data_IF_349744422372
#
_entry.id   IF_349744422372
#
_cell.length_a   1.000
_cell.length_b   1.000
_cell.length_c   1.000
_cell.angle_alpha   90.00
_cell.angle_beta   90.00
_cell.angle_gamma   90.00
#
_symmetry.space_group_name_H-M   'P 1'
#
loop_
_entity.id
_entity.type
_entity.pdbx_description
1 polymer ?
#
# COMPACT_ATOMS: atom_id res chain seq x y z
N UNK A 1 9.98 18.79 -34.32
CA UNK A 1 8.87 19.01 -33.06
C UNK A 1 9.98 18.52 -32.28
N UNK A 2 10.18 19.32 -31.31
CA UNK A 2 10.79 18.59 -29.76
C UNK A 2 10.34 19.56 -28.75
N UNK A 3 9.25 19.96 -28.75
CA UNK A 3 8.86 21.06 -27.90
C UNK A 3 7.66 20.41 -26.87
N UNK A 4 7.08 18.55 -26.96
CA UNK A 4 6.28 17.78 -26.10
C UNK A 4 6.54 17.14 -24.91
N UNK A 5 7.76 17.04 -24.52
CA UNK A 5 8.28 15.74 -23.59
C UNK A 5 8.11 16.78 -22.12
N UNK A 6 8.39 17.69 -22.01
CA UNK A 6 8.56 18.63 -20.86
C UNK A 6 6.90 18.69 -20.84
N UNK A 7 6.12 19.45 -21.32
CA UNK A 7 4.52 18.99 -20.40
C UNK A 7 4.26 18.17 -20.12
N UNK A 8 4.52 16.87 -20.81
CA UNK A 8 3.98 15.55 -20.36
C UNK A 8 4.32 14.95 -18.83
N UNK A 9 5.80 15.33 -18.72
CA UNK A 9 6.60 14.87 -17.28
C UNK A 9 5.97 15.71 -16.41
N UNK A 10 5.85 17.27 -16.68
CA UNK A 10 5.03 18.02 -15.59
C UNK A 10 3.39 17.70 -15.33
N UNK A 11 2.78 17.04 -16.76
CA UNK A 11 0.88 16.76 -16.14
C UNK A 11 1.40 15.70 -14.77
N UNK A 12 1.88 14.49 -15.01
CA UNK A 12 1.97 13.11 -14.70
C UNK A 12 2.81 13.42 -13.31
N UNK A 13 4.05 14.18 -13.62
CA UNK A 13 3.94 14.66 -11.63
C UNK A 13 3.70 15.83 -11.25
N UNK A 14 2.29 16.48 -11.58
CA UNK A 14 1.41 17.27 -10.62
C UNK A 14 0.20 16.16 -10.21
N UNK A 15 -0.58 15.44 -11.25
CA UNK A 15 -1.59 14.47 -10.83
C UNK A 15 -0.92 13.46 -10.06
N UNK A 16 0.75 12.50 -10.37
CA UNK A 16 0.90 11.71 -9.13
C UNK A 16 0.79 12.50 -7.66
N UNK A 17 1.61 13.80 -7.58
CA UNK A 17 1.57 14.33 -6.46
C UNK A 17 0.05 14.63 -5.83
N UNK A 18 -0.67 14.97 -6.78
CA UNK A 18 -2.48 15.41 -6.40
C UNK A 18 -3.25 13.76 -5.80
N UNK A 19 -2.82 12.83 -6.13
CA UNK A 19 -3.33 11.38 -5.37
C UNK A 19 -2.75 11.00 -4.25
N UNK A 20 -1.41 11.33 -4.38
CA UNK A 20 -0.76 11.20 -2.98
C UNK A 20 -1.01 12.49 -2.04
N UNK A 21 -1.62 13.48 -2.50
CA UNK A 21 -2.05 14.64 -1.21
C UNK A 21 -3.74 13.98 -1.09
N UNK A 22 -4.31 13.72 -1.65
CA UNK A 22 -5.48 12.71 -1.64
C UNK A 22 -5.88 11.68 -0.35
N UNK A 23 -4.44 11.00 -0.71
CA UNK A 23 -4.31 9.41 0.18
C UNK A 23 -3.90 10.22 1.54
N UNK A 24 -2.89 10.59 1.71
CA UNK A 24 -2.45 11.63 2.82
C UNK A 24 -3.93 12.09 3.59
N UNK A 25 -4.77 12.44 2.87
CA UNK A 25 -6.02 13.19 3.56
C UNK A 25 -6.64 11.99 3.67
N UNK A 26 -6.88 11.39 3.12
CA UNK A 26 -7.67 9.83 3.24
C UNK A 26 -7.05 9.17 4.58
N UNK A 27 -5.98 8.97 4.58
CA UNK A 27 -4.73 8.84 6.00
C UNK A 27 -5.40 8.89 7.20
N UNK A 28 -5.63 10.55 7.25
CA UNK A 28 -6.20 11.33 8.90
C UNK A 28 -7.34 11.02 9.21
N UNK A 29 -8.20 10.89 7.70
CA UNK A 29 -9.54 10.22 8.00
C UNK A 29 -9.82 9.01 8.29
N UNK A 30 -8.63 8.27 8.13
CA UNK A 30 -8.76 6.67 8.15
C UNK A 30 -8.04 6.24 10.17
N UNK A 31 -7.58 7.56 10.29
CA UNK A 31 -7.30 7.10 11.57
C UNK A 31 -8.19 8.15 12.78
N UNK A 32 -8.82 9.00 11.99
CA UNK A 32 -9.99 9.85 12.63
C UNK A 32 -11.32 8.82 13.10
N UNK A 33 -11.38 7.79 11.97
CA UNK A 33 -12.41 7.09 11.59
C UNK A 33 -12.35 6.30 12.67
N UNK A 34 -11.05 5.51 12.68
CA UNK A 34 -10.43 4.20 14.07
C UNK A 34 -10.63 4.95 15.70
N UNK A 35 -10.40 6.43 15.54
CA UNK A 35 -10.25 7.14 16.97
C UNK A 35 -11.89 7.35 17.34
N UNK A 36 -12.22 7.03 16.28
CA UNK A 36 -13.81 7.48 17.00
C UNK A 36 -14.87 6.39 17.58
N UNK A 37 -14.16 5.24 16.80
CA UNK A 37 -14.94 3.78 16.98
C UNK A 37 -15.87 3.40 15.72
N UNK A 38 -15.17 3.96 14.60
CA UNK A 38 -16.20 3.87 13.22
C UNK A 38 -16.38 2.25 12.80
N UNK A 39 -17.10 1.27 12.19
CA UNK A 39 -16.94 0.01 12.55
C UNK A 39 -15.89 -0.71 11.03
N UNK A 40 -15.40 -1.70 11.05
CA UNK A 40 -14.44 -1.94 9.74
C UNK A 40 -15.09 -1.72 8.47
N UNK A 41 -16.05 -1.80 8.55
CA UNK A 41 -16.99 -1.76 7.11
C UNK A 41 -16.81 -0.42 6.26
N UNK A 42 -16.70 1.01 7.46
CA UNK A 42 -16.57 2.09 7.05
C UNK A 42 -15.04 2.25 7.14
N UNK A 43 -14.02 1.82 7.93
CA UNK A 43 -12.76 2.27 8.05
C UNK A 43 -12.16 1.48 6.78
N UNK A 44 -12.23 0.41 6.37
CA UNK A 44 -11.29 -0.29 5.55
C UNK A 44 -11.11 0.64 4.33
N UNK A 45 -12.09 0.80 3.73
CA UNK A 45 -12.73 1.99 2.19
C UNK A 45 -11.77 3.27 2.08
N UNK A 46 -11.46 3.64 3.29
CA UNK A 46 -10.50 5.10 4.09
C UNK A 46 -9.56 4.55 3.90
N UNK A 47 -8.77 3.36 4.74
CA UNK A 47 -7.40 3.10 4.80
C UNK A 47 -7.04 2.44 3.74
N UNK A 48 -7.68 1.52 2.91
CA UNK A 48 -7.28 1.00 1.87
C UNK A 48 -7.14 1.84 0.51
N UNK A 49 -8.29 1.93 0.15
CA UNK A 49 -8.81 2.21 -1.19
C UNK A 49 -8.62 3.86 -1.24
N UNK A 50 -8.90 4.65 0.22
CA UNK A 50 -8.63 5.69 0.33
C UNK A 50 -7.37 6.30 0.25
N UNK A 51 -6.64 6.02 1.13
CA UNK A 51 -4.92 6.28 1.59
C UNK A 51 -4.21 5.21 0.35
N UNK A 52 -4.09 3.77 0.69
CA UNK A 52 -3.05 3.06 0.33
C UNK A 52 -2.95 3.13 -0.98
N UNK A 53 -4.27 2.91 -2.06
CA UNK A 53 -4.26 3.09 -3.45
C UNK A 53 -3.97 4.35 -4.21
N UNK A 54 -4.61 5.53 -3.35
CA UNK A 54 -4.63 6.49 -3.97
C UNK A 54 -3.13 7.50 -4.04
N UNK A 55 -2.42 6.61 -3.14
CA UNK A 55 -0.50 7.00 -3.05
C UNK A 55 0.71 5.86 -3.91
N UNK A 56 0.02 4.77 -4.23
CA UNK A 56 0.45 3.59 -4.88
C UNK A 56 0.25 4.21 -6.23
N UNK A 57 -1.30 3.97 -6.86
CA UNK A 57 -1.67 4.92 -7.66
C UNK A 57 -0.71 6.26 -8.70
N UNK A 58 -0.43 7.02 -7.59
CA UNK A 58 0.00 8.19 -7.77
C UNK A 58 1.47 7.91 -8.18
N UNK A 59 2.12 6.96 -7.27
CA UNK A 59 3.20 6.76 -7.72
C UNK A 59 3.48 5.54 -9.03
N UNK A 60 2.88 4.75 -9.43
CA UNK A 60 2.51 3.52 -10.28
C UNK A 60 3.20 4.53 -11.24
N UNK A 61 2.52 6.03 -11.51
CA UNK A 61 2.29 5.99 -12.93
C UNK A 61 3.53 6.76 -13.45
N UNK A 62 4.65 7.07 -12.22
CA UNK A 62 6.15 7.06 -12.57
C UNK A 62 6.67 5.90 -12.57
N UNK A 63 7.06 5.00 -11.58
CA UNK A 63 7.60 4.02 -11.28
C UNK A 63 7.35 3.01 -12.18
N UNK A 64 6.16 2.82 -12.14
CA UNK A 64 6.26 1.67 -13.51
C UNK A 64 6.45 1.42 -14.56
N UNK A 65 6.19 2.80 -15.41
CA UNK A 65 6.60 2.70 -17.38
C UNK A 65 8.71 2.96 -16.65
N UNK A 66 8.80 3.47 -16.02
CA UNK A 66 10.51 3.33 -15.81
C UNK A 66 11.16 2.50 -15.48
N UNK A 67 10.55 1.21 -14.79
CA UNK A 67 10.51 -0.16 -14.02
C UNK A 67 10.87 -1.06 -15.79
N UNK A 68 10.47 -0.05 -17.10
CA UNK A 68 9.90 -1.05 -17.96
C UNK A 68 10.41 -0.39 -19.32
N UNK A 69 11.74 0.78 -19.39
CA UNK A 69 12.56 1.33 -19.86
C UNK A 69 11.47 2.41 -20.16
N UNK A 70 10.25 2.91 -19.98
CA UNK A 70 9.50 3.58 -20.89
C UNK A 70 8.64 4.77 -20.26
N UNK A 71 8.55 5.57 -20.63
CA UNK A 71 7.69 6.79 -20.39
C UNK A 71 5.88 6.28 -20.83
N UNK A 72 5.17 7.44 -19.62
CA UNK A 72 3.95 6.93 -20.00
C UNK A 72 3.17 7.50 -21.08
N UNK A 73 2.81 6.46 -21.39
CA UNK A 73 2.16 6.87 -23.03
C UNK A 73 1.05 7.75 -22.45
N UNK A 74 -0.13 7.83 -21.70
CA UNK A 74 -1.02 8.91 -21.57
C UNK A 74 -0.83 10.01 -20.70
N UNK A 75 -0.23 10.74 -20.58
CA UNK A 75 0.15 11.60 -19.75
C UNK A 75 -1.32 12.38 -18.50
N UNK A 76 -2.09 11.93 -19.46
CA UNK A 76 -3.64 12.89 -18.63
C UNK A 76 -4.51 11.92 -17.64
N UNK A 77 -4.12 10.19 -18.23
CA UNK A 77 -4.85 8.87 -17.29
C UNK A 77 -4.86 9.43 -15.76
N UNK A 78 -3.87 10.12 -15.56
CA UNK A 78 -3.71 9.94 -13.84
C UNK A 78 -4.83 10.88 -13.60
N UNK A 79 -5.42 12.39 -14.11
CA UNK A 79 -6.81 13.16 -13.73
C UNK A 79 -7.68 12.09 -13.75
N UNK A 80 -7.93 11.61 -15.06
CA UNK A 80 -9.22 10.86 -15.18
C UNK A 80 -9.39 9.71 -14.02
N UNK A 81 -8.30 9.40 -13.85
CA UNK A 81 -8.03 8.13 -12.96
C UNK A 81 -8.48 8.60 -11.91
N UNK A 82 -8.19 9.45 -11.14
CA UNK A 82 -7.91 10.11 -9.62
C UNK A 82 -9.43 10.40 -9.53
N UNK A 83 -10.45 11.29 -10.15
CA UNK A 83 -11.52 11.22 -10.22
C UNK A 83 -12.44 10.11 -9.82
N UNK A 84 -12.29 8.98 -10.54
CA UNK A 84 -12.67 7.79 -10.20
C UNK A 84 -12.78 7.09 -9.04
N UNK A 85 -11.27 6.89 -8.69
CA UNK A 85 -11.00 6.38 -7.58
C UNK A 85 -11.41 7.33 -6.13
N UNK A 86 -11.31 8.91 -6.50
CA UNK A 86 -11.97 9.44 -5.36
C UNK A 86 -13.63 8.83 -5.16
N UNK A 87 -14.36 8.98 -6.18
CA UNK A 87 -15.75 8.49 -5.96
C UNK A 87 -15.86 6.99 -5.46
N UNK A 88 -14.93 6.51 -5.81
CA UNK A 88 -15.39 4.82 -5.24
C UNK A 88 -14.72 4.72 -3.98
N UNK A 89 -13.68 4.79 -3.76
CA UNK A 89 -13.38 5.33 -2.33
C UNK A 89 -14.38 6.13 -1.45
N UNK A 90 -14.81 7.09 -1.52
CA UNK A 90 -16.06 7.78 -1.22
C UNK A 90 -17.04 7.14 -0.87
N UNK A 91 -17.75 6.56 -2.17
CA UNK A 91 -18.64 5.76 -2.01
C UNK A 91 -18.51 4.44 -1.29
N UNK A 92 -17.44 3.77 -1.18
CA UNK A 92 -17.30 2.58 -0.07
C UNK A 92 -17.25 3.12 0.78
N UNK A 93 -16.70 3.99 1.51
CA UNK A 93 -16.90 4.54 3.20
C UNK A 93 -17.91 4.82 3.44
N UNK A 94 -18.85 5.32 2.27
CA UNK A 94 -20.43 5.58 2.47
C UNK A 94 -21.11 4.82 2.86
N UNK A 95 -20.97 3.71 1.93
CA UNK A 95 -21.84 2.46 1.83
C UNK A 95 -21.72 1.79 3.61
N UNK A 96 -20.47 1.37 3.72
CA UNK A 96 -19.90 0.75 4.86
C UNK A 96 -19.87 1.67 5.72
N UNK A 97 -20.35 2.96 6.03
CA UNK A 97 -20.91 4.01 7.61
C UNK A 97 -22.50 3.45 7.08
N UNK A 98 -22.86 3.01 6.65
CA UNK A 98 -24.40 3.17 6.06
C UNK A 98 -25.01 4.20 6.12
N UNK A 99 -24.25 5.55 4.97
CA UNK A 99 -24.79 6.07 4.62
C UNK A 99 -25.21 6.74 3.19
N UNK A 100 -26.85 7.38 2.86
CA UNK A 100 -26.89 7.34 1.48
C UNK A 100 -27.75 6.17 1.21
N UNK A 101 -28.42 5.84 -0.14
CA UNK A 101 -29.65 4.80 -0.53
C UNK A 101 -28.03 3.54 -1.18
N UNK A 102 -28.55 2.26 -1.42
CA UNK A 102 -27.99 1.02 -1.59
C UNK A 102 -27.67 1.63 -2.86
N UNK A 103 -27.85 2.11 -3.62
CA UNK A 103 -27.19 2.43 -5.13
C UNK A 103 -25.93 3.22 -4.87
N UNK A 104 -25.49 3.90 -3.85
CA UNK A 104 -24.41 4.89 -3.29
C UNK A 104 -22.82 3.33 -3.73
N UNK A 105 -23.46 2.13 -2.57
CA UNK A 105 -22.47 0.66 -2.87
C UNK A 105 -22.10 0.88 -4.54
N UNK A 106 -23.32 0.37 -5.23
CA UNK A 106 -23.06 0.14 -6.62
C UNK A 106 -22.17 1.41 -7.15
N UNK A 107 -22.71 2.50 -6.93
CA UNK A 107 -22.11 3.71 -7.78
C UNK A 107 -20.69 3.56 -7.14
N UNK A 108 -19.91 3.59 -5.57
CA UNK A 108 -18.46 3.04 -5.56
C UNK A 108 -18.00 2.27 -6.12
N UNK A 109 -18.87 0.92 -5.82
CA UNK A 109 -17.41 -0.20 -6.25
C UNK A 109 -17.68 0.02 -8.32
N UNK A 110 -18.67 0.84 -9.16
CA UNK A 110 -18.30 0.79 -10.18
C UNK A 110 -17.31 1.79 -10.65
N UNK A 111 -17.56 2.87 -10.06
CA UNK A 111 -16.26 4.28 -10.30
C UNK A 111 -15.25 3.37 -10.05
N UNK A 112 -15.25 2.60 -8.73
CA UNK A 112 -13.70 2.33 -8.10
C UNK A 112 -13.21 1.22 -9.59
N UNK A 113 -13.95 0.27 -10.17
CA UNK A 113 -13.88 -0.30 -11.51
C UNK A 113 -13.08 0.38 -12.33
N UNK A 114 -13.61 1.68 -12.97
CA UNK A 114 -13.58 1.87 -13.94
C UNK A 114 -12.47 2.89 -13.80
N UNK A 115 -12.03 3.21 -12.88
CA UNK A 115 -10.95 4.29 -12.05
C UNK A 115 -9.89 3.17 -12.18
N UNK A 116 -9.81 1.98 -12.20
CA UNK A 116 -8.81 0.57 -12.56
C UNK A 116 -8.29 -0.01 -13.68
N UNK A 117 -9.71 0.00 -14.55
CA UNK A 117 -9.41 -0.19 -15.98
C UNK A 117 -8.64 0.95 -16.69
N UNK A 118 -9.08 2.24 -16.65
CA UNK A 118 -8.28 3.37 -16.86
C UNK A 118 -6.31 2.96 -16.59
N UNK A 119 -6.63 3.24 -15.26
CA UNK A 119 -5.13 2.91 -15.11
C UNK A 119 -4.71 1.56 -15.69
N UNK A 120 -5.05 0.76 -15.48
CA UNK A 120 -4.45 -0.78 -16.16
C UNK A 120 -4.27 -0.70 -17.41
N UNK A 121 -5.12 -0.16 -18.32
CA UNK A 121 -5.37 -0.08 -19.75
C UNK A 121 -4.28 0.97 -20.07
N UNK A 122 -4.00 2.42 -19.31
CA UNK A 122 -2.62 3.13 -19.37
C UNK A 122 -1.53 2.49 -19.25
N UNK A 123 -1.18 1.68 -18.06
CA UNK A 123 -0.23 1.24 -17.89
C UNK A 123 0.31 0.16 -18.73
N UNK A 124 -0.72 -1.16 -19.55
CA UNK A 124 -0.59 -2.06 -20.59
C UNK A 124 -0.22 -1.43 -21.59
N UNK A 125 -0.92 -0.14 -22.43
CA UNK A 125 -0.66 0.66 -23.28
C UNK A 125 0.80 1.07 -23.06
N UNK A 126 1.55 1.37 -22.24
CA UNK A 126 2.59 2.12 -22.03
C UNK A 126 3.96 1.03 -21.92
N UNK A 127 3.80 0.30 -21.80
CA UNK A 127 4.88 -1.55 -21.86
C UNK A 127 4.26 -2.44 -22.37
N UNK A 128 3.45 -2.07 -23.93
CA UNK A 128 3.08 -2.98 -24.82
C UNK A 128 3.97 -3.61 -25.43
N UNK A 129 5.34 -2.66 -26.03
CA UNK A 129 6.60 -3.25 -26.37
C UNK A 129 7.45 -3.60 -25.64
N UNK A 130 7.37 -3.94 -24.36
CA UNK A 130 8.42 -4.48 -23.17
C UNK A 130 7.28 -5.28 -22.54
N UNK A 131 6.50 -5.92 -22.64
CA UNK A 131 5.29 -7.08 -21.91
C UNK A 131 6.07 -7.97 -21.08
N UNK A 132 7.18 -8.12 -21.05
CA UNK A 132 8.46 -8.92 -20.42
C UNK A 132 9.58 -8.46 -19.27
N UNK A 133 9.20 -7.15 -19.66
CA UNK A 133 10.46 -6.09 -18.58
C UNK A 133 11.60 -6.77 -18.79
N UNK A 134 12.17 -7.22 -20.10
CA UNK A 134 13.50 -7.46 -20.69
C UNK A 134 14.42 -6.18 -20.33
N UNK A 135 13.86 -5.20 -20.83
CA UNK A 135 14.28 -3.58 -20.32
C UNK A 135 13.83 -3.34 -19.29
N UNK A 136 14.48 -3.09 -18.22
CA UNK A 136 14.90 -2.71 -17.06
C UNK A 136 14.62 -1.17 -16.79
N UNK A 137 15.32 -0.29 -17.18
CA UNK A 137 15.49 1.21 -17.17
C UNK A 137 16.58 0.94 -16.44
N UNK A 138 17.60 -0.06 -16.07
CA UNK A 138 19.22 -0.31 -15.41
C UNK A 138 20.42 0.64 -16.45
N UNK A 139 20.35 1.37 -15.35
CA UNK A 139 21.44 2.04 -16.26
C UNK A 139 22.93 1.16 -15.99
N UNK A 140 24.11 1.56 -16.91
CA UNK A 140 25.66 0.87 -17.08
C UNK A 140 26.23 0.67 -15.44
N UNK A 141 26.21 1.58 -14.61
CA UNK A 141 26.17 1.75 -13.15
C UNK A 141 26.02 1.05 -12.54
N UNK A 142 24.47 0.39 -12.54
CA UNK A 142 23.45 -0.50 -11.58
C UNK A 142 23.44 -1.72 -12.47
N UNK A 143 24.32 -2.08 -13.62
CA UNK A 143 24.07 -3.65 -14.30
C UNK A 143 24.37 -4.64 -13.69
N UNK A 144 24.61 -4.58 -12.02
CA UNK A 144 24.40 -5.68 -11.50
C UNK A 144 22.76 -6.12 -10.69
N UNK A 145 22.22 -5.00 -10.54
CA UNK A 145 21.06 -5.16 -10.55
C UNK A 145 19.83 -5.87 -11.13
N UNK A 146 20.63 -5.67 -12.51
CA UNK A 146 19.43 -6.09 -13.66
C UNK A 146 18.59 -7.31 -13.22
N UNK A 147 19.61 -8.45 -13.04
CA UNK A 147 18.70 -9.57 -12.29
C UNK A 147 17.67 -9.99 -11.60
N UNK A 148 17.38 -8.75 -10.39
CA UNK A 148 16.80 -8.29 -9.38
C UNK A 148 15.39 -7.49 -9.74
N UNK A 149 15.90 -7.16 -10.91
CA UNK A 149 14.87 -5.82 -11.61
C UNK A 149 14.10 -6.54 -12.34
N UNK A 150 14.29 -7.48 -13.22
CA UNK A 150 13.68 -8.19 -13.89
C UNK A 150 12.76 -9.73 -13.30
N UNK A 151 13.43 -10.10 -12.03
CA UNK A 151 12.49 -10.86 -10.88
C UNK A 151 11.62 -10.32 -10.72
N UNK A 152 11.34 -8.70 -10.41
CA UNK A 152 10.64 -7.73 -9.75
C UNK A 152 9.45 -7.60 -10.63
N UNK A 153 9.65 -7.41 -11.86
CA UNK A 153 9.02 -6.74 -12.92
C UNK A 153 7.82 -8.08 -13.52
N UNK A 154 8.08 -9.18 -13.49
CA UNK A 154 7.35 -10.77 -13.45
C UNK A 154 6.30 -10.61 -12.49
N UNK A 155 6.29 -10.02 -11.27
CA UNK A 155 5.19 -9.87 -9.94
C UNK A 155 3.91 -8.63 -10.93
N UNK A 156 4.45 -7.41 -11.67
CA UNK A 156 3.14 -6.75 -11.79
C UNK A 156 2.45 -7.30 -12.68
N UNK A 157 2.38 -8.71 -13.41
CA UNK A 157 0.92 -8.50 -13.95
C UNK A 157 0.56 -9.30 -13.27
N UNK A 158 0.62 -10.24 -12.15
CA UNK A 158 -0.20 -10.46 -11.22
C UNK A 158 -0.66 -9.64 -10.45
N UNK A 159 -0.18 -8.37 -9.75
CA UNK A 159 -0.59 -7.51 -9.08
C UNK A 159 -1.77 -6.93 -9.97
N UNK A 160 -1.49 -6.62 -11.13
CA UNK A 160 -2.56 -5.99 -12.35
C UNK A 160 -3.73 -6.79 -12.26
N UNK A 161 -3.46 -8.50 -11.98
CA UNK A 161 -4.73 -9.16 -12.01
C UNK A 161 -5.58 -9.52 -10.96
N UNK A 162 -4.61 -9.44 -9.66
CA UNK A 162 -5.58 -9.13 -8.32
C UNK A 162 -6.23 -7.86 -8.26
N UNK A 163 -5.64 -6.76 -8.37
CA UNK A 163 -6.48 -5.41 -8.44
C UNK A 163 -7.68 -5.31 -9.53
N UNK A 164 -7.60 -6.32 -11.12
CA UNK A 164 -8.87 -5.92 -11.79
C UNK A 164 -9.49 -7.68 -11.17
N UNK A 165 -9.12 -8.15 -10.58
CA UNK A 165 -10.23 -9.32 -9.98
C UNK A 165 -10.84 -8.92 -8.88
N UNK A 166 -10.20 -8.12 -7.78
CA UNK A 166 -10.74 -7.47 -6.76
C UNK A 166 -11.71 -6.33 -6.68
N UNK A 167 -11.13 -5.95 -7.75
CA UNK A 167 -12.47 -4.88 -8.15
C UNK A 167 -13.82 -5.53 -8.40
N UNK A 168 -13.67 -6.46 -9.85
CA UNK A 168 -14.57 -6.76 -10.13
C UNK A 168 -15.65 -7.45 -9.61
N UNK A 169 -15.10 -8.11 -8.48
CA UNK A 169 -15.72 -8.90 -6.99
C UNK A 169 -16.39 -7.56 -6.48
N UNK A 170 -16.24 -6.86 -6.61
CA UNK A 170 -16.81 -5.33 -5.42
C UNK A 170 -18.70 -4.97 -6.46
N UNK A 171 -17.76 -5.12 -7.71
CA UNK A 171 -19.36 -4.88 -8.08
C UNK A 171 -20.05 -5.79 -9.03
N UNK A 172 -19.63 -7.51 -9.08
CA UNK A 172 -20.50 -8.11 -8.97
C UNK A 172 -21.17 -8.58 -7.44
N UNK A 173 -20.30 -8.51 -6.87
CA UNK A 173 -21.52 -8.57 -5.22
C UNK A 173 -22.57 -7.14 -4.70
N UNK A 174 -22.30 -6.22 -5.53
CA UNK A 174 -23.50 -5.38 -5.55
C UNK A 174 -24.33 -5.57 -6.71
N UNK A 175 -24.64 -6.05 -7.41
CA UNK A 175 -25.16 -6.85 -8.52
C UNK A 175 -25.94 -8.20 -8.17
N UNK A 176 -25.39 -8.60 -6.74
CA UNK A 176 -26.05 -10.09 -6.41
C UNK A 176 -25.54 -11.29 -6.88
N UNK A 177 -24.47 -11.04 -7.44
CA UNK A 177 -24.06 -12.43 -8.35
C UNK A 177 -23.04 -13.01 -7.34
N UNK A 178 -23.44 -14.82 -7.64
CA UNK A 178 -21.92 -15.52 -7.02
C UNK A 178 -21.08 -15.63 -7.73
N UNK A 179 -19.71 -15.03 -7.22
CA UNK A 179 -18.84 -15.08 -8.03
C UNK A 179 -18.12 -16.67 -7.58
N UNK A 180 -17.29 -17.31 -8.54
CA UNK A 180 -16.37 -18.18 -7.97
C UNK A 180 -15.64 -18.59 -7.05
N UNK A 181 -15.08 -17.22 -6.60
CA UNK A 181 -14.40 -17.00 -5.45
C UNK A 181 -15.19 -16.67 -4.22
N UNK A 182 -14.75 -17.15 -2.76
CA UNK A 182 -15.61 -16.79 -1.81
C UNK A 182 -15.42 -15.05 -1.91
N UNK A 183 -16.30 -14.35 -2.34
CA UNK A 183 -16.40 -13.14 -2.33
C UNK A 183 -17.12 -12.69 -1.49
N UNK A 184 -16.41 -12.19 -0.62
CA UNK A 184 -16.95 -11.33 0.55
C UNK A 184 -16.09 -10.90 1.75
N UNK A 185 -16.39 -9.60 2.25
CA UNK A 185 -15.39 -8.45 3.18
C UNK A 185 -14.35 -9.24 3.04
N UNK A 186 -13.56 -10.15 4.19
CA UNK A 186 -12.18 -10.25 4.30
C UNK A 186 -11.45 -10.45 3.23
N UNK A 187 -11.80 -11.83 1.98
CA UNK A 187 -11.30 -12.18 1.20
C UNK A 187 -10.83 -11.23 0.13
N UNK A 188 -11.73 -10.68 -0.11
CA UNK A 188 -11.93 -9.32 -1.15
C UNK A 188 -10.74 -8.61 -0.46
N UNK A 189 -10.73 -8.13 0.45
CA UNK A 189 -9.40 -7.14 1.00
C UNK A 189 -7.74 -7.73 1.00
N UNK A 190 -7.93 -9.12 1.59
CA UNK A 190 -6.79 -9.60 1.07
C UNK A 190 -6.00 -9.99 -0.07
N UNK A 191 -7.29 -9.70 -1.18
CA UNK A 191 -6.91 -9.67 -3.03
C UNK A 191 -5.84 -8.52 -3.07
N UNK A 192 -6.95 -7.22 -2.41
CA UNK A 192 -6.45 -6.07 -2.74
C UNK A 192 -5.17 -5.71 -1.67
N UNK A 193 -5.13 -5.97 -0.86
CA UNK A 193 -3.98 -5.48 0.68
C UNK A 193 -2.71 -5.90 0.52
N UNK A 194 -3.22 -7.55 0.48
CA UNK A 194 -1.65 -8.35 0.04
C UNK A 194 -1.78 -8.65 -0.95
N UNK A 195 -2.49 -9.56 -2.01
CA UNK A 195 -2.70 -9.66 -3.55
C UNK A 195 -2.05 -8.03 -4.40
N UNK A 196 -2.44 -7.22 -4.11
CA UNK A 196 -2.38 -6.10 -5.21
C UNK A 196 -1.27 -4.96 -4.20
N UNK A 197 -1.74 -4.10 -3.22
CA UNK A 197 -0.54 -3.54 -2.90
C UNK A 197 0.88 -4.05 -1.72
N UNK A 198 0.28 -5.36 -1.16
CA UNK A 198 2.01 -5.68 -0.40
C UNK A 198 2.50 -6.33 -1.60
N UNK A 199 2.14 -6.93 -2.79
CA UNK A 199 2.93 -7.95 -3.84
C UNK A 199 3.63 -6.58 -4.97
N UNK A 200 3.24 -5.80 -4.89
CA UNK A 200 3.46 -4.10 -5.87
C UNK A 200 4.43 -3.95 -4.75
N UNK A 201 4.54 -3.59 -3.61
CA UNK A 201 5.54 -2.83 -2.56
C UNK A 201 6.67 -3.81 -2.41
N UNK A 202 6.13 -5.11 -2.25
CA UNK A 202 7.44 -5.88 -2.78
C UNK A 202 8.19 -6.05 -3.97
N UNK A 203 7.59 -5.93 -4.95
CA UNK A 203 7.91 -5.53 -6.39
C UNK A 203 8.86 -4.59 -6.45
N UNK A 204 8.40 -3.18 -6.15
CA UNK A 204 8.78 -1.95 -6.20
C UNK A 204 9.78 -1.44 -5.31
N UNK A 205 9.27 -2.48 -4.02
CA UNK A 205 11.10 -2.26 -3.13
C UNK A 205 12.06 -2.68 -3.63
N UNK A 206 11.83 -4.09 -3.70
CA UNK A 206 13.42 -4.56 -4.05
C UNK A 206 13.78 -3.96 -5.59
N UNK A 207 13.30 -2.74 -6.27
CA UNK A 207 14.02 -1.58 -7.05
C UNK A 207 14.33 -0.84 -6.64
N UNK A 208 13.37 -0.34 -5.36
CA UNK A 208 13.49 1.35 -5.25
C UNK A 208 14.57 1.53 -3.94
N UNK A 209 14.40 0.18 -2.84
CA UNK A 209 15.13 0.26 -1.65
C UNK A 209 16.60 0.11 -2.21
N UNK A 210 17.07 -0.50 -2.80
CA UNK A 210 18.65 -0.53 -2.89
C UNK A 210 19.07 0.34 -3.03
N UNK A 211 18.38 1.41 -4.32
CA UNK A 211 18.72 1.96 -4.95
C UNK A 211 18.80 3.52 -3.97
N UNK A 212 17.96 3.51 -2.98
CA UNK A 212 17.72 4.64 -1.91
C UNK A 212 19.11 4.36 -1.26
N UNK A 213 19.00 3.32 -0.78
CA UNK A 213 19.92 3.26 0.35
C UNK A 213 21.48 2.80 -0.24
N UNK A 214 21.47 2.69 -1.55
CA UNK A 214 22.66 2.00 -1.86
C UNK A 214 23.52 0.60 -1.35
N UNK A 215 22.80 -0.12 -1.77
CA UNK A 215 22.88 -1.52 -1.25
C UNK A 215 22.63 -2.40 -1.96
N UNK A 216 22.79 -3.99 -1.54
CA UNK A 216 22.52 -5.05 -2.70
C UNK A 216 21.20 -6.23 -2.10
N UNK A 217 20.63 -6.91 -3.08
CA UNK A 217 19.88 -7.85 -2.56
C UNK A 217 20.04 -8.96 -3.48
N UNK A 218 19.79 -10.25 -2.47
CA UNK A 218 20.11 -11.58 -3.11
C UNK A 218 19.23 -12.09 -4.31
N UNK A 219 18.75 -12.04 -5.22
CA UNK A 219 18.25 -12.76 -5.95
C UNK A 219 17.54 -13.63 -6.07
N UNK A 220 17.66 -14.70 -5.05
CA UNK A 220 16.89 -15.85 -4.31
C UNK A 220 15.88 -15.39 -3.54
N UNK A 221 16.41 -14.60 -2.59
CA UNK A 221 15.42 -13.68 -1.32
C UNK A 221 14.11 -13.39 -2.50
N UNK A 222 14.32 -12.43 -2.99
CA UNK A 222 13.78 -11.57 -4.10
C UNK A 222 12.75 -12.21 -4.86
N UNK A 223 13.15 -13.83 -5.31
CA UNK A 223 12.14 -14.27 -6.00
C UNK A 223 11.07 -15.47 -5.27
N UNK A 224 11.92 -15.86 -3.69
CA UNK A 224 11.30 -16.41 -2.89
C UNK A 224 9.90 -15.49 -2.20
N UNK A 225 9.94 -14.45 -1.92
CA UNK A 225 9.49 -13.14 -1.38
C UNK A 225 8.21 -13.19 -2.71
N UNK A 226 8.56 -12.90 -3.92
CA UNK A 226 7.59 -12.67 -4.98
C UNK A 226 6.65 -14.16 -5.10
N UNK A 227 6.87 -14.83 -5.51
CA UNK A 227 6.57 -16.58 -5.57
C UNK A 227 5.82 -16.66 -4.28
N UNK A 228 6.21 -16.39 -3.27
CA UNK A 228 5.07 -16.74 -2.15
C UNK A 228 4.45 -15.43 -1.96
N UNK A 229 4.29 -14.20 -2.28
CA UNK A 229 3.66 -13.41 -2.26
C UNK A 229 2.45 -13.23 -3.42
N UNK A 230 2.99 -13.91 -4.59
CA UNK A 230 1.77 -14.30 -5.72
C UNK A 230 0.70 -15.70 -5.15
N UNK A 231 1.39 -16.39 -4.41
CA UNK A 231 0.74 -18.16 -4.15
C UNK A 231 -0.35 -17.46 -2.74
N UNK A 232 0.16 -17.00 -2.15
CA UNK A 232 -0.18 -16.60 -1.05
C UNK A 232 -2.05 -16.02 -0.55
N UNK A 233 -2.08 -14.53 -1.17
CA UNK A 233 -3.10 -14.06 -1.46
C UNK A 233 -4.41 -14.72 -2.28
N UNK A 234 -3.84 -15.61 -3.37
CA UNK A 234 -4.82 -16.30 -4.09
C UNK A 234 -5.38 -17.33 -3.32
N UNK A 235 -4.57 -18.00 -2.27
CA UNK A 235 -5.26 -19.49 -1.72
C UNK A 235 -6.08 -18.40 -0.48
N UNK A 236 -5.77 -17.40 0.16
CA UNK A 236 -6.70 -17.01 1.01
C UNK A 236 -8.01 -16.12 0.67
N UNK A 237 -7.81 -15.85 -0.72
CA UNK A 237 -9.09 -15.68 -0.92
C UNK A 237 -9.80 -17.21 -1.63
N UNK A 238 -9.18 -17.86 -2.09
CA UNK A 238 -10.38 -19.15 -2.42
C UNK A 238 -10.76 -20.05 -1.34
N UNK A 239 -10.16 -19.85 -0.46
CA UNK A 239 -10.72 -20.41 1.09
C UNK A 239 -10.48 -19.83 2.27
N UNK A 240 -11.39 -18.95 1.98
CA UNK A 240 -11.06 -17.54 3.46
C UNK A 240 -11.37 -18.16 4.48
N UNK A 241 -10.86 -18.49 5.56
CA UNK A 241 -11.26 -19.47 6.81
C UNK A 241 -11.32 -20.96 6.58
N UNK A 242 -11.21 -21.19 5.46
CA UNK A 242 -11.31 -22.98 5.41
C UNK A 242 -9.98 -24.02 5.68
N UNK A 243 -10.11 -24.92 4.75
CA UNK A 243 -9.09 -25.67 6.00
C UNK A 243 -7.73 -25.95 5.27
N UNK A 244 -7.21 -26.75 4.53
CA UNK A 244 -6.09 -26.89 4.19
C UNK A 244 -5.11 -25.76 3.06
N UNK A 245 -6.00 -24.99 1.98
CA UNK A 245 -5.75 -24.04 1.18
C UNK A 245 -5.40 -22.55 2.16
N UNK A 246 -6.14 -22.13 2.93
CA UNK A 246 -6.12 -21.25 3.76
C UNK A 246 -5.22 -21.21 4.83
N UNK A 247 -4.17 -22.36 5.28
CA UNK A 247 -3.09 -22.70 6.14
C UNK A 247 -2.10 -22.50 5.19
N UNK A 248 -2.02 -23.17 4.35
CA UNK A 248 -0.97 -23.38 3.20
C UNK A 248 -0.79 -21.52 2.53
N UNK A 249 -2.17 -21.01 2.35
CA UNK A 249 -1.80 -19.29 1.87
C UNK A 249 -1.23 -18.71 3.39
N UNK A 250 -1.75 -18.84 4.42
CA UNK A 250 -1.18 -17.82 5.40
C UNK A 250 0.36 -18.41 5.25
N UNK A 251 0.65 -19.59 5.28
CA UNK A 251 2.27 -19.71 5.23
C UNK A 251 2.71 -18.96 4.41
N UNK A 252 2.27 -19.03 3.26
CA UNK A 252 2.60 -18.30 1.98
C UNK A 252 3.13 -16.69 2.13
N UNK A 253 2.28 -16.31 2.47
CA UNK A 253 1.80 -15.19 2.76
C UNK A 253 2.99 -14.68 3.84
N UNK A 254 3.32 -15.32 5.08
CA UNK A 254 4.15 -15.55 6.59
C UNK A 254 5.38 -15.47 5.79
N UNK A 255 5.80 -16.27 4.42
CA UNK A 255 7.15 -16.42 3.77
C UNK A 255 7.14 -14.91 3.59
N UNK A 256 6.72 -14.31 2.64
CA UNK A 256 6.75 -13.37 2.03
C UNK A 256 7.04 -12.31 2.63
N UNK A 257 5.87 -11.82 3.76
CA UNK A 257 6.39 -10.81 5.07
C UNK A 257 7.31 -10.95 5.47
N UNK A 258 7.68 -11.79 6.07
CA UNK A 258 9.16 -12.54 6.72
C UNK A 258 10.42 -11.99 5.96
N UNK A 259 10.51 -12.52 4.35
CA UNK A 259 11.43 -12.14 3.69
C UNK A 259 11.70 -10.96 3.41
N UNK A 260 10.76 -9.99 2.93
CA UNK A 260 10.62 -9.02 2.63
C UNK A 260 10.97 -7.85 4.13
N UNK A 261 10.96 -8.56 5.21
CA UNK A 261 11.63 -7.90 6.61
C UNK A 261 12.44 -8.19 6.49
N UNK A 262 13.54 -9.10 6.43
CA UNK A 262 14.72 -9.79 6.40
C UNK A 262 15.47 -8.73 5.61
N UNK A 263 15.03 -8.26 4.02
CA UNK A 263 15.78 -8.04 3.05
C UNK A 263 15.81 -6.34 3.69
N UNK A 264 14.62 -5.89 4.07
CA UNK A 264 14.92 -4.78 4.69
C UNK A 264 15.43 -3.94 5.72
N UNK A 265 15.49 -5.25 6.29
CA UNK A 265 16.86 -4.99 7.71
C UNK A 265 18.17 -4.86 7.42
N UNK A 266 18.47 -6.18 6.06
CA UNK A 266 19.51 -6.32 5.63
C UNK A 266 20.17 -5.35 4.78
N UNK A 267 19.35 -4.83 3.69
CA UNK A 267 19.61 -3.41 3.73
C UNK A 267 19.72 -2.09 4.23
N UNK A 268 19.26 -1.68 5.38
CA UNK A 268 19.13 -0.87 6.04
C UNK A 268 20.55 -1.24 7.27
N UNK A 269 21.22 -2.16 7.28
CA UNK A 269 22.33 -2.73 7.87
C UNK A 269 23.54 -2.25 6.59
N UNK A 270 23.51 -2.67 5.53
CA UNK A 270 24.25 -2.15 4.73
C UNK A 270 24.81 -0.55 4.35
N UNK A 271 23.62 0.12 4.68
CA UNK A 271 23.50 1.20 4.36
C UNK A 271 23.94 2.49 5.24
N UNK A 272 24.75 2.43 4.76
CA UNK A 272 25.20 4.08 5.56
C UNK A 272 24.94 5.47 5.67
N UNK A 273 23.91 5.70 4.53
CA UNK A 273 22.29 6.56 4.64
C UNK A 273 21.82 6.75 5.50
N UNK A 274 21.78 8.02 6.18
CA UNK A 274 20.94 8.35 6.99
C UNK A 274 19.72 9.06 6.51
N UNK A 275 18.18 9.28 6.55
CA UNK A 275 17.19 9.82 6.42
C UNK A 275 16.08 8.84 7.44
N UNK A 276 15.28 10.13 7.54
CA UNK A 276 14.02 9.60 8.55
C UNK A 276 13.29 9.04 7.94
N UNK A 277 12.96 8.73 6.81
CA UNK A 277 12.39 7.45 6.23
C UNK A 277 12.58 5.98 6.39
N UNK A 278 14.11 5.92 7.11
CA UNK A 278 14.28 4.74 7.15
C UNK A 278 13.86 4.12 8.27
N UNK A 279 13.52 4.61 9.43
CA UNK A 279 12.83 4.48 10.78
C UNK A 279 11.25 3.66 10.25
N UNK A 280 10.76 4.65 9.50
CA UNK A 280 9.63 4.29 9.14
C UNK A 280 9.47 2.75 8.15
N UNK A 281 10.71 3.04 7.93
CA UNK A 281 10.43 1.62 6.65
C UNK A 281 10.72 0.74 7.32
N UNK A 282 11.83 0.48 8.43
CA UNK A 282 12.38 -0.72 9.54
C UNK A 282 11.06 -1.03 10.26
N UNK A 283 10.47 -0.13 11.33
CA UNK A 283 8.82 -0.19 11.86
C UNK A 283 8.14 -0.77 11.03
N UNK A 284 7.82 -0.55 9.86
CA UNK A 284 6.93 -1.13 8.51
C UNK A 284 7.05 -2.51 8.60
N UNK A 285 8.66 -3.14 8.29
CA UNK A 285 8.95 -4.30 8.35
C UNK A 285 8.77 -5.18 9.45
N UNK A 286 8.86 -4.68 10.80
CA UNK A 286 8.36 -5.08 12.37
C UNK A 286 7.42 -5.42 11.84
N UNK A 287 6.18 -4.66 11.77
CA UNK A 287 4.92 -4.93 11.91
C UNK A 287 4.57 -6.02 10.83
N UNK A 288 5.15 -6.16 9.62
CA UNK A 288 4.57 -7.32 8.54
C UNK A 288 5.20 -8.38 9.27
N UNK A 289 6.04 -8.73 9.88
CA UNK A 289 6.56 -9.71 10.61
C UNK A 289 5.54 -9.89 11.64
N UNK A 290 4.96 -9.16 12.88
CA UNK A 290 3.72 -9.21 13.22
C UNK A 290 2.62 -9.21 12.50
N UNK A 291 2.28 -9.27 11.87
CA UNK A 291 1.22 -9.36 10.82
C UNK A 291 1.58 -10.86 10.56
N UNK A 292 2.32 -11.37 10.07
CA UNK A 292 2.55 -13.13 9.40
C UNK A 292 2.39 -13.47 10.53
N UNK A 293 3.04 -13.24 12.15
CA UNK A 293 2.66 -13.88 13.37
C UNK A 293 1.70 -14.65 13.79
N UNK A 294 0.73 -13.41 13.91
CA UNK A 294 -0.81 -12.94 14.06
C UNK A 294 -1.70 -13.84 13.07
N UNK A 295 -1.23 -13.90 11.63
CA UNK A 295 -2.08 -14.19 11.10
C UNK A 295 -1.55 -16.02 10.64
N UNK A 296 -0.62 -16.14 11.13
CA UNK A 296 -0.52 -17.82 11.47
C UNK A 296 -1.14 -18.12 12.55
N UNK A 297 -0.77 -17.40 13.57
CA UNK A 297 -2.02 -17.57 14.81
C UNK A 297 -3.50 -17.94 14.81
N UNK A 298 -3.76 -17.08 13.70
CA UNK A 298 -5.51 -17.07 13.42
C UNK A 298 -5.47 -18.06 12.49
N UNK A 299 -4.68 -18.81 11.92
CA UNK A 299 -4.51 -20.00 10.94
C UNK A 299 -4.65 -21.02 11.15
N UNK A 300 -4.02 -21.26 12.75
CA UNK A 300 -3.43 -22.34 13.09
C UNK A 300 -3.89 -22.80 14.22
N UNK A 301 -4.07 -21.72 15.07
CA UNK A 301 -4.79 -22.17 16.50
C UNK A 301 -6.00 -22.12 16.56
N UNK A 302 -6.54 -23.22 17.42
CA UNK A 302 -7.75 -23.27 18.35
C UNK A 302 -8.61 -21.31 18.24
N UNK A 303 -10.36 -20.97 17.99
CA UNK A 303 -10.41 -19.84 18.10
C UNK A 303 -10.57 -19.32 19.29
N UNK A 304 -10.68 -20.57 19.65
CA UNK A 304 -10.94 -20.30 21.80
C UNK A 304 -10.01 -19.34 22.39
N UNK A 305 -8.58 -19.79 22.02
CA UNK A 305 -7.53 -19.55 22.47
C UNK A 305 -7.04 -17.86 22.02
N UNK A 306 -7.65 -17.58 20.81
CA UNK A 306 -7.59 -16.45 20.43
C UNK A 306 -8.27 -15.02 21.21
N UNK A 307 -7.76 -13.66 21.36
CA UNK A 307 -8.64 -12.57 21.69
C UNK A 307 -9.71 -12.36 20.61
N UNK A 308 -10.84 -11.93 21.09
CA UNK A 308 -11.55 -11.24 19.72
C UNK A 308 -11.30 -10.53 19.12
N UNK A 309 -10.51 -9.57 19.92
CA UNK A 309 -10.12 -8.62 19.55
C UNK A 309 -8.56 -8.96 18.60
N UNK A 310 -8.00 -9.67 18.18
CA UNK A 310 -7.10 -10.33 17.61
C UNK A 310 -6.48 -9.95 16.16
N UNK A 311 -8.32 -10.24 15.57
CA UNK A 311 -8.19 -9.33 13.80
C UNK A 311 -8.60 -8.44 13.59
N UNK A 312 -8.90 -7.31 14.70
CA UNK A 312 -8.83 -6.14 14.92
C UNK A 312 -6.87 -5.43 14.71
N UNK A 313 -5.93 -6.32 15.79
CA UNK A 313 -4.97 -6.28 16.20
C UNK A 313 -4.09 -6.23 14.59
N UNK A 314 -4.49 -7.23 13.82
CA UNK A 314 -3.91 -8.04 12.60
C UNK A 314 -4.04 -6.63 11.10
N UNK A 315 -5.42 -6.58 11.97
CA UNK A 315 -6.05 -5.19 10.66
C UNK A 315 -5.46 -4.16 10.93
N UNK A 316 -4.92 -3.20 11.75
CA UNK A 316 -4.14 -2.52 12.09
C UNK A 316 -2.52 -2.59 12.36
N UNK A 317 -2.17 -3.42 12.31
CA UNK A 317 -0.61 -3.87 11.75
C UNK A 317 -0.48 -3.86 10.33
N UNK A 318 -1.37 -4.40 9.64
CA UNK A 318 -1.48 -4.77 8.11
C UNK A 318 -1.31 -3.72 7.66
N UNK A 319 -2.89 -2.49 7.89
CA UNK A 319 -2.74 -1.46 6.89
C UNK A 319 -1.97 0.03 7.50
N UNK A 320 -1.82 -0.08 8.97
CA UNK A 320 -1.38 0.75 9.34
C UNK A 320 0.07 0.73 9.70
N UNK A 321 0.15 -0.31 10.17
CA UNK A 321 1.96 -0.86 10.58
C UNK A 321 2.58 -1.16 8.73
N UNK A 322 2.03 -2.33 8.29
CA UNK A 322 3.05 -2.76 7.53
C UNK A 322 2.68 -2.00 6.53
N UNK A 323 1.60 -1.63 5.93
CA UNK A 323 1.67 -0.80 4.34
C UNK A 323 1.64 0.55 4.75
N UNK A 324 1.03 1.30 5.81
CA UNK A 324 1.15 2.94 6.14
C UNK A 324 2.58 3.18 6.41
N UNK A 325 3.03 2.18 7.51
CA UNK A 325 4.36 3.11 7.31
C UNK A 325 5.47 2.79 6.45
N UNK A 326 5.15 2.17 5.80
CA UNK A 326 6.14 1.80 4.13
C UNK A 326 5.83 3.21 3.44
N UNK A 327 4.78 3.48 2.96
CA UNK A 327 4.36 4.54 2.50
C UNK A 327 4.45 5.84 2.98
N UNK A 328 4.57 5.87 4.32
CA UNK A 328 5.17 7.26 5.29
C UNK A 328 6.46 7.74 4.79
N UNK A 329 7.20 6.07 4.83
CA UNK A 329 8.43 6.31 4.69
C UNK A 329 9.51 6.64 3.37
N UNK A 330 8.57 5.82 2.55
CA UNK A 330 9.21 6.02 0.89
C UNK A 330 8.67 7.57 0.88
N UNK A 331 7.69 7.60 1.13
CA UNK A 331 7.47 9.28 1.00
C UNK A 331 8.07 10.21 1.87
N UNK A 332 8.92 10.22 2.35
CA UNK A 332 10.24 11.11 3.01
C UNK A 332 11.14 11.07 2.28
N UNK A 333 11.38 9.69 1.20
CA UNK A 333 12.87 9.78 0.49
C UNK A 333 12.09 10.41 -0.56
N UNK A 334 10.91 10.27 -1.20
CA UNK A 334 10.70 11.22 -2.31
C UNK A 334 10.40 12.57 -2.11
N UNK A 335 9.81 13.22 -1.05
CA UNK A 335 9.49 13.95 -0.28
C UNK A 335 10.29 15.03 0.57
N UNK A 336 11.75 14.65 0.28
CA UNK A 336 12.71 15.19 1.87
C UNK A 336 12.13 16.25 2.59
N UNK A 337 11.67 15.69 3.59
CA UNK A 337 11.26 17.22 4.50
C UNK A 337 12.53 17.82 5.20
N UNK A 338 13.90 18.14 4.75
CA UNK A 338 14.57 18.66 4.81
C UNK A 338 14.80 19.55 3.81
N UNK A 339 14.09 19.44 3.19
CA UNK A 339 13.70 20.63 2.14
C UNK A 339 12.44 21.90 1.96
N UNK A 340 11.85 21.25 3.28
CA UNK A 340 10.96 22.12 3.57
C UNK A 340 11.62 23.91 3.85
N UNK A 341 10.84 24.66 3.13
CA UNK A 341 11.30 26.18 4.77
C UNK A 341 10.72 26.58 5.17
N UNK A 342 9.27 26.01 5.12
CA UNK A 342 8.25 26.61 6.27
C UNK A 342 9.01 26.25 7.78
N UNK A 343 8.90 27.24 8.71
CA UNK A 343 9.59 26.88 10.23
C UNK A 343 8.71 26.18 10.85
N UNK A 344 9.45 25.12 11.46
CA UNK A 344 8.60 24.13 12.02
C UNK A 344 8.80 22.19 11.49
N UNK A 345 8.50 22.59 10.15
CA UNK A 345 8.21 21.63 9.03
C UNK A 345 10.01 21.08 8.55
N UNK A 346 10.11 19.94 8.74
CA UNK A 346 11.61 19.15 8.75
C UNK A 346 11.38 17.64 9.06
N UNK A 347 12.68 17.78 9.66
CA UNK A 347 13.17 15.96 9.95
C UNK A 347 13.07 15.67 11.14
N UNK A 348 12.69 16.86 11.94
CA UNK A 348 12.24 16.80 13.27
C UNK A 348 10.80 16.58 13.18
N UNK A 349 9.78 17.17 12.63
CA UNK A 349 8.41 17.07 12.55
C UNK A 349 8.05 15.74 12.08
N UNK A 350 8.94 15.27 11.16
CA UNK A 350 9.16 13.97 9.81
C UNK A 350 9.66 12.62 11.03
N UNK A 351 9.98 12.98 12.24
CA UNK A 351 10.73 12.26 12.99
C UNK A 351 9.53 11.61 13.89
N UNK A 352 8.48 12.84 14.76
CA UNK A 352 7.93 12.89 15.39
C UNK A 352 6.53 12.35 14.83
N UNK A 353 6.33 12.68 13.22
CA UNK A 353 5.09 11.49 12.97
C UNK A 353 5.42 10.10 13.18
N UNK A 354 6.76 9.60 12.79
CA UNK A 354 7.18 8.30 12.61
C UNK A 354 6.54 7.82 14.28
N UNK A 355 7.33 8.39 15.36
CA UNK A 355 7.14 8.10 16.37
C UNK A 355 5.86 8.09 17.54
N UNK A 356 5.07 8.87 16.88
CA UNK A 356 3.48 8.91 17.18
C UNK A 356 2.75 7.88 16.17
N UNK A 357 3.05 7.46 14.94
CA UNK A 357 2.37 6.47 14.47
C UNK A 357 2.81 5.57 14.63
N UNK A 358 4.06 4.83 15.25
CA UNK A 358 4.37 3.53 15.90
C UNK A 358 4.49 3.31 16.94
N UNK A 359 4.69 4.28 18.07
CA UNK A 359 4.27 4.25 19.60
C UNK A 359 2.45 3.89 19.50
N UNK A 360 1.78 4.81 18.48
CA UNK A 360 0.53 4.96 19.08
C UNK A 360 -0.38 3.39 18.33
N UNK A 361 0.35 3.15 17.04
CA UNK A 361 0.10 1.57 16.74
C UNK A 361 0.77 0.34 17.99
N UNK A 362 1.43 0.61 18.29
CA UNK A 362 1.77 -0.01 19.30
C UNK A 362 1.22 -0.41 20.81
N UNK A 363 0.92 0.39 21.11
CA UNK A 363 -0.41 1.07 22.27
C UNK A 363 -1.65 0.41 21.81
N UNK A 364 -1.79 0.51 20.65
CA UNK A 364 -3.51 0.07 20.13
C UNK A 364 -3.54 -1.09 20.19
N UNK A 365 -2.40 -2.02 19.39
CA UNK A 365 -2.09 -3.54 19.43
C UNK A 365 -2.24 -3.82 20.61
N UNK A 366 -1.14 -3.52 21.44
CA UNK A 366 -0.96 -4.06 23.01
C UNK A 366 -2.00 -4.08 23.67
N UNK A 367 -3.14 -2.78 23.79
CA UNK A 367 -3.91 -2.33 24.66
C UNK A 367 -5.30 -3.71 24.04
N UNK A 368 -5.40 -3.72 22.54
CA UNK A 368 -6.73 -4.95 22.02
C UNK A 368 -6.20 -6.36 21.92
N UNK A 369 -4.79 -6.77 22.48
CA UNK A 369 -4.20 -7.90 22.73
C UNK A 369 -4.89 -8.17 24.19
N UNK A 370 -4.28 -7.39 24.96
CA UNK A 370 -4.64 -7.04 26.61
C UNK A 370 -5.88 -6.82 27.31
N UNK A 371 -6.77 -6.75 26.33
CA UNK A 371 -8.31 -6.19 26.32
C UNK A 371 -7.94 -4.95 27.65
N UNK A 372 -7.59 -3.87 27.42
CA UNK A 372 -6.64 -3.17 28.18
C UNK A 372 -7.39 -1.28 27.45
N UNK A 373 -8.82 -1.17 27.55
CA UNK A 373 -9.21 0.07 26.51
C UNK A 373 -8.87 1.17 26.58
N UNK A 374 -7.89 1.63 27.60
CA UNK A 374 -7.75 3.03 27.79
C UNK A 374 -6.20 3.09 26.66
N UNK A 375 -5.50 1.66 26.86
CA UNK A 375 -4.45 1.61 25.44
C UNK A 375 -5.05 1.93 24.35
N UNK A 376 -5.77 1.46 24.25
CA UNK A 376 -6.39 1.38 22.90
C UNK A 376 -6.89 3.03 22.36
N UNK A 377 -7.52 3.57 23.18
CA UNK A 377 -7.80 4.90 22.80
C UNK A 377 -6.40 5.51 23.15
N UNK A 378 -5.81 5.58 23.96
CA UNK A 378 -4.37 6.66 23.77
C UNK A 378 -3.93 6.40 22.31
N UNK A 379 -3.64 5.05 22.07
CA UNK A 379 -3.04 4.38 20.74
C UNK A 379 -3.57 5.18 19.97
N UNK A 380 -4.50 5.30 19.61
CA UNK A 380 -6.09 5.67 18.42
C UNK A 380 -5.46 7.07 18.56
N UNK A 381 -5.34 8.00 19.41
CA UNK A 381 -5.39 9.42 19.42
C UNK A 381 -3.61 9.98 18.97
N UNK A 382 -3.01 8.85 19.11
CA UNK A 382 -1.77 9.00 19.25
C UNK A 382 -1.33 9.02 17.56
N UNK A 383 -1.99 7.99 17.29
CA UNK A 383 -1.88 7.49 15.78
C UNK A 383 -2.19 8.66 14.61
N UNK A 384 -3.46 9.03 15.61
CA UNK A 384 -4.34 10.54 14.63
C UNK A 384 -3.17 11.52 15.24
N UNK A 385 -2.53 12.06 15.55
CA UNK A 385 -1.50 12.86 15.84
C UNK A 385 -0.40 12.86 14.73
N UNK A 386 0.09 11.65 15.00
CA UNK A 386 1.15 10.85 13.53
C UNK A 386 0.76 11.16 12.32
N UNK A 387 -0.49 10.59 12.17
CA UNK A 387 -0.89 11.03 10.74
C UNK A 387 -0.79 12.20 10.29
N UNK A 388 -1.89 13.44 11.12
CA UNK A 388 -1.53 14.92 11.01
C UNK A 388 -0.33 15.63 10.95
N UNK A 389 0.63 15.36 11.71
CA UNK A 389 2.08 15.97 11.33
C UNK A 389 2.40 14.86 9.90
N UNK A 390 1.95 13.88 9.95
CA UNK A 390 2.71 13.49 8.20
C UNK A 390 2.08 14.05 7.54
N UNK A 391 0.78 14.68 7.17
CA UNK A 391 0.16 15.75 6.37
C UNK A 391 0.73 16.83 6.02
N UNK A 392 0.96 17.43 7.10
CA UNK A 392 1.45 18.92 7.24
C UNK A 392 2.57 19.15 6.92
N UNK A 393 3.55 17.77 7.05
CA UNK A 393 5.30 17.97 6.25
C UNK A 393 4.79 17.11 4.56
N UNK A 394 3.83 16.41 4.30
CA UNK A 394 3.91 16.21 2.74
C UNK A 394 3.38 17.62 1.82
N UNK A 395 2.10 17.91 2.56
CA UNK A 395 1.19 19.11 2.09
C UNK A 395 1.85 20.37 2.01
N UNK A 396 2.73 20.45 2.61
CA UNK A 396 3.33 21.81 2.92
C UNK A 396 4.91 21.57 1.73
N UNK A 397 5.48 20.45 2.04
CA UNK A 397 6.46 20.14 0.67
C UNK A 397 5.59 20.38 -0.68
N UNK A 398 4.33 20.04 -1.04
CA UNK A 398 3.41 19.68 -2.20
C UNK A 398 3.21 21.67 -2.86
N UNK A 399 3.10 22.29 -1.74
CA UNK A 399 2.14 24.02 -1.64
C UNK A 399 3.53 24.44 -2.53
N UNK A 400 5.05 24.78 -1.40
CA UNK A 400 6.36 24.87 -1.93
C UNK A 400 6.70 24.61 -3.31
N UNK A 401 6.45 23.23 -3.51
CA UNK A 401 6.94 23.11 -5.03
C UNK A 401 5.75 23.32 -5.74
N UNK A 402 4.28 23.95 -5.89
CA UNK A 402 3.59 24.39 -6.99
C UNK A 402 3.56 25.89 -6.89
N UNK A 403 4.56 26.52 -6.08
CA UNK A 403 4.92 28.26 -6.23
C UNK A 403 5.84 27.67 -7.34
#
# INVERSE_FOLDING_TARGET
MVTGSGNATAIVTRWSRAFVAAGVGFFVAWQIAVAVGLARAATVPLGVFGFVFHVVFGKAYTLVPSYFARELAVPHAPAIHLLFALAGAIGAFAAGAGIGPSTVALAGAASWLVGCLVFVATLCWTVRDNPTGRETGTGTTDAHRKRVDRIANAAIPFVVAYLLVGSSLLVAAELGLEPPLSAGGPATTHLFAAGTVALLLFAVGFRLLPRLLVASTRPSLVGLVLVAGIGGPLLLAADFRGGSPFRLGAGLQAIALIGFAAAVVDLSRQSERRRVGRLAILAAAGCGALVAALGLAVAFAPASILPPAAFDAHYRLAVGGFLGLTIVGVSYHFYPPAVATVPGIGDRSASASIAALVAGLGLEVAGLLASVPSLVGLGRWCSVLGAVLYAAVCWTIFLERAR
#
